data_IF_642485708186
#
_entry.id   IF_642485708186
#
_cell.length_a   1.000
_cell.length_b   1.000
_cell.length_c   1.000
_cell.angle_alpha   90.00
_cell.angle_beta   90.00
_cell.angle_gamma   90.00
#
_symmetry.space_group_name_H-M   'P 1'
#
loop_
_entity.id
_entity.type
_entity.pdbx_description
1 polymer ?
#
# COMPACT_ATOMS: atom_id res chain seq x y z
N UNK A 1 22.11 6.21 -6.51
CA UNK A 1 20.68 6.22 -6.41
C UNK A 1 19.50 7.20 -6.88
N UNK A 2 19.02 7.68 -7.59
CA UNK A 2 18.19 8.83 -7.70
C UNK A 2 17.14 8.84 -6.75
N UNK A 3 17.59 10.07 -6.34
CA UNK A 3 16.37 10.73 -5.47
C UNK A 3 14.99 11.48 -6.21
N UNK A 4 14.51 10.00 -6.30
CA UNK A 4 12.87 10.68 -7.22
C UNK A 4 12.33 11.53 -5.75
N UNK A 5 12.10 12.81 -6.27
CA UNK A 5 11.06 13.91 -6.06
C UNK A 5 9.99 13.23 -5.31
N UNK A 6 9.54 13.65 -4.13
CA UNK A 6 8.33 13.23 -3.46
C UNK A 6 6.93 13.61 -4.34
N UNK A 7 7.08 14.30 -5.25
CA UNK A 7 6.22 15.28 -6.22
C UNK A 7 6.17 14.28 -7.45
N UNK A 8 7.28 13.32 -7.49
CA UNK A 8 7.16 12.44 -8.47
C UNK A 8 6.41 10.82 -8.21
N UNK A 9 6.33 10.81 -7.18
CA UNK A 9 5.96 9.07 -6.42
C UNK A 9 4.40 8.69 -6.83
N UNK A 10 4.23 7.48 -7.53
CA UNK A 10 2.96 7.41 -7.79
C UNK A 10 2.21 7.64 -6.62
N UNK A 11 0.67 8.57 -7.14
CA UNK A 11 -0.42 9.16 -6.79
C UNK A 11 -0.84 8.14 -5.43
N UNK A 12 -0.63 6.84 -4.97
CA UNK A 12 -1.24 6.32 -4.05
C UNK A 12 0.14 5.94 -2.79
N UNK A 13 1.30 6.06 -3.37
CA UNK A 13 2.09 6.31 -2.00
C UNK A 13 2.43 7.51 -1.57
N UNK A 14 1.72 9.11 -2.22
CA UNK A 14 2.15 10.05 -2.04
C UNK A 14 0.07 10.32 -1.03
N UNK A 15 -0.35 8.94 -0.62
CA UNK A 15 -1.80 9.15 0.21
C UNK A 15 -3.05 9.85 -0.96
N UNK A 16 -2.77 10.44 -1.61
CA UNK A 16 -4.06 10.72 -2.38
C UNK A 16 -4.93 9.74 -3.01
N UNK A 17 -4.68 8.07 -2.91
CA UNK A 17 -5.25 7.20 -3.32
C UNK A 17 -5.09 5.82 -2.25
N UNK A 18 -6.13 4.94 -2.48
CA UNK A 18 -6.22 3.73 -2.30
C UNK A 18 -5.32 2.88 -3.13
N UNK A 19 -4.52 1.78 -2.36
CA UNK A 19 -3.24 1.01 -3.08
C UNK A 19 -3.98 0.11 -4.19
N UNK A 20 -5.51 0.22 -4.57
CA UNK A 20 -6.17 -0.60 -6.14
C UNK A 20 -6.84 0.79 -6.50
N UNK A 21 -6.79 2.28 -6.08
CA UNK A 21 -7.83 2.89 -6.39
C UNK A 21 -7.50 3.94 -7.72
N UNK A 22 -6.22 3.81 -8.32
CA UNK A 22 -5.65 4.16 -9.24
C UNK A 22 -4.69 4.06 -10.43
N UNK A 23 -4.87 2.40 -10.72
CA UNK A 23 -4.49 1.63 -11.52
C UNK A 23 -5.33 1.43 -12.83
N UNK A 24 -5.17 2.47 -13.31
CA UNK A 24 -6.42 2.61 -14.40
C UNK A 24 -5.30 2.20 -15.96
N UNK A 25 -4.16 2.58 -16.21
CA UNK A 25 -3.64 2.19 -17.70
C UNK A 25 -3.08 0.87 -17.58
N UNK A 26 -3.91 0.43 -18.95
CA UNK A 26 -3.24 -0.76 -19.53
C UNK A 26 -1.97 -1.20 -19.73
N UNK A 27 -0.95 -1.38 -19.45
CA UNK A 27 0.54 -1.57 -19.78
C UNK A 27 -0.24 -2.98 -20.74
N UNK A 28 -0.08 -3.39 -22.08
CA UNK A 28 0.48 -4.33 -22.99
C UNK A 28 1.64 -4.83 -23.50
N UNK A 29 1.78 -5.81 -23.38
CA UNK A 29 2.90 -6.63 -24.34
C UNK A 29 2.72 -7.72 -24.94
N UNK A 30 3.48 -8.10 -26.11
CA UNK A 30 3.77 -9.67 -27.13
C UNK A 30 4.80 -9.90 -26.85
N UNK A 31 5.07 -11.18 -26.23
CA UNK A 31 6.71 -12.15 -26.04
C UNK A 31 5.86 -13.69 -26.94
N UNK A 32 7.01 -14.01 -27.58
CA UNK A 32 6.82 -15.38 -28.11
C UNK A 32 6.36 -16.67 -27.38
N UNK A 33 5.61 -17.64 -27.70
CA UNK A 33 5.42 -18.59 -26.69
C UNK A 33 5.86 -19.12 -26.05
N UNK A 34 7.18 -19.61 -26.17
CA UNK A 34 8.38 -19.96 -25.70
C UNK A 34 8.54 -19.37 -23.91
N UNK A 35 8.70 -17.82 -24.33
CA UNK A 35 8.86 -16.91 -23.17
C UNK A 35 7.45 -16.73 -22.78
N UNK A 36 6.48 -16.55 -23.11
CA UNK A 36 5.10 -16.48 -22.32
C UNK A 36 5.07 -17.97 -21.36
N UNK A 37 5.12 -19.38 -21.73
CA UNK A 37 5.29 -20.43 -21.27
C UNK A 37 6.66 -20.45 -19.92
N UNK A 38 7.55 -19.83 -19.93
CA UNK A 38 8.78 -19.93 -18.75
C UNK A 38 7.87 -18.79 -17.76
N UNK A 39 7.76 -17.66 -18.34
CA UNK A 39 7.01 -16.57 -17.87
C UNK A 39 5.74 -17.13 -16.80
N UNK A 40 4.97 -17.68 -17.20
CA UNK A 40 3.46 -18.77 -16.35
C UNK A 40 4.59 -19.71 -15.54
N UNK A 41 5.00 -20.09 -15.40
CA UNK A 41 5.67 -21.27 -15.07
C UNK A 41 6.26 -20.49 -13.79
N UNK A 42 7.21 -18.92 -14.21
CA UNK A 42 7.55 -18.36 -12.88
C UNK A 42 6.16 -17.69 -12.62
N UNK A 43 5.20 -17.57 -12.77
CA UNK A 43 3.98 -16.63 -11.98
C UNK A 43 3.85 -17.35 -11.10
N UNK A 44 3.44 -19.10 -11.21
CA UNK A 44 2.78 -20.09 -10.38
C UNK A 44 3.84 -20.31 -9.76
N UNK A 45 5.34 -20.60 -9.77
CA UNK A 45 6.16 -20.81 -8.54
C UNK A 45 6.15 -19.77 -8.11
N UNK A 46 5.68 -18.67 -7.72
CA UNK A 46 6.04 -17.19 -6.97
C UNK A 46 4.95 -16.95 -6.68
N UNK A 47 3.91 -18.01 -6.62
CA UNK A 47 2.52 -17.53 -6.35
C UNK A 47 1.34 -16.33 -6.31
N UNK A 48 2.17 -15.92 -7.83
CA UNK A 48 1.50 -14.38 -8.37
C UNK A 48 0.87 -15.27 -9.50
N UNK A 49 0.66 -13.63 -10.12
CA UNK A 49 0.14 -13.45 -11.61
C UNK A 49 0.69 -12.31 -12.39
N UNK A 50 0.84 -12.31 -14.09
CA UNK A 50 1.92 -11.82 -14.97
C UNK A 50 1.19 -10.32 -14.67
N UNK A 51 0.00 -10.22 -14.35
CA UNK A 51 -0.23 -8.68 -14.41
C UNK A 51 0.77 -7.75 -13.19
N UNK A 52 0.71 -8.27 -11.86
CA UNK A 52 1.44 -8.61 -10.35
C UNK A 52 3.02 -8.04 -11.22
N UNK A 53 3.44 -9.18 -11.55
CA UNK A 53 4.77 -9.16 -11.97
C UNK A 53 5.05 -8.04 -12.80
N UNK A 54 4.38 -7.74 -14.01
CA UNK A 54 4.48 -6.81 -14.48
C UNK A 54 4.40 -5.79 -14.23
N UNK A 55 3.69 -5.12 -13.40
CA UNK A 55 3.48 -3.69 -12.36
C UNK A 55 4.74 -3.61 -11.59
N UNK A 56 5.12 -4.68 -10.66
CA UNK A 56 6.22 -4.69 -10.03
C UNK A 56 7.62 -4.22 -11.09
N UNK A 57 7.99 -4.86 -12.11
CA UNK A 57 8.68 -4.73 -12.93
C UNK A 57 8.76 -3.22 -13.17
N UNK A 58 7.74 -2.55 -13.76
CA UNK A 58 7.33 -1.43 -14.15
C UNK A 58 7.91 -0.28 -13.34
N UNK A 59 7.33 -0.41 -11.88
CA UNK A 59 7.70 0.36 -10.77
C UNK A 59 9.05 0.15 -10.55
N UNK A 60 9.60 -0.55 -10.58
CA UNK A 60 10.70 -1.02 -9.89
C UNK A 60 11.93 -0.32 -10.76
N UNK A 61 11.59 0.12 -12.37
CA UNK A 61 11.76 0.74 -13.22
C UNK A 61 11.88 1.95 -13.16
N UNK A 62 10.75 2.11 -13.23
CA UNK A 62 10.08 3.84 -12.60
C UNK A 62 11.10 4.45 -11.66
N UNK A 63 10.81 3.49 -10.37
CA UNK A 63 10.99 4.00 -9.39
C UNK A 63 11.75 3.20 -8.25
N UNK A 64 13.11 2.51 -8.66
CA UNK A 64 13.53 2.06 -8.02
C UNK A 64 12.94 1.00 -6.87
N UNK A 65 12.00 0.98 -7.00
CA UNK A 65 11.02 -0.10 -5.70
C UNK A 65 10.24 -0.76 -6.35
N UNK A 66 9.64 -1.95 -5.97
CA UNK A 66 8.51 -3.05 -6.65
C UNK A 66 7.14 -1.98 -6.11
N UNK A 67 6.26 -2.05 -6.81
CA UNK A 67 4.89 -1.81 -6.16
C UNK A 67 4.66 -2.03 -4.96
N UNK A 68 4.42 -3.70 -4.77
CA UNK A 68 4.73 -4.52 -3.12
C UNK A 68 5.09 -3.48 -2.31
N UNK A 69 6.68 -3.55 -2.81
CA UNK A 69 6.86 -2.43 -1.69
C UNK A 69 6.26 -1.56 -0.90
N UNK A 70 6.40 -0.78 -2.30
CA UNK A 70 5.72 0.70 -1.91
C UNK A 70 4.26 0.42 -0.71
N UNK A 71 3.34 -0.28 -1.40
CA UNK A 71 2.17 -0.71 -1.17
C UNK A 71 2.53 -0.96 0.63
N UNK A 72 3.35 -2.15 0.83
CA UNK A 72 3.76 -2.81 2.01
C UNK A 72 4.00 -1.17 3.32
N UNK A 73 5.03 -0.84 2.43
CA UNK A 73 5.84 0.87 3.46
C UNK A 73 4.23 1.42 3.59
N UNK A 74 3.25 1.77 2.50
CA UNK A 74 2.35 2.48 2.74
C UNK A 74 1.35 1.98 4.03
N UNK A 75 0.98 0.86 3.82
CA UNK A 75 0.10 -0.11 5.36
C UNK A 75 0.95 0.39 6.15
N UNK A 76 1.85 -0.23 6.74
CA UNK A 76 2.79 -0.01 8.15
C UNK A 76 2.82 1.54 8.62
N UNK A 77 3.03 2.75 8.15
CA UNK A 77 2.85 4.28 7.96
C UNK A 77 1.55 4.07 8.27
N UNK A 78 0.42 3.87 8.15
CA UNK A 78 -0.83 4.14 8.33
C UNK A 78 -1.06 3.59 9.48
N UNK A 79 -0.64 2.18 9.95
CA UNK A 79 -0.63 1.41 11.09
C UNK A 79 0.31 2.21 12.45
N UNK A 80 1.20 2.58 12.23
CA UNK A 80 2.15 3.38 12.71
C UNK A 80 1.10 5.44 13.12
N UNK A 81 0.19 5.86 11.91
CA UNK A 81 -0.11 6.69 12.33
C UNK A 81 -1.62 6.77 13.31
N UNK A 82 -2.24 5.59 13.05
CA UNK A 82 -3.58 5.22 13.66
C UNK A 82 -2.74 4.68 15.38
N UNK A 83 -1.87 4.12 15.10
CA UNK A 83 -1.27 3.87 16.81
C UNK A 83 -1.40 4.71 17.64
N UNK A 84 -0.41 5.90 16.89
CA UNK A 84 0.13 7.23 17.18
C UNK A 84 -1.31 7.94 17.74
N UNK A 85 -2.22 8.43 16.65
CA UNK A 85 -3.74 8.55 16.87
C UNK A 85 -4.34 8.05 18.11
N UNK A 86 -4.63 6.76 18.44
CA UNK A 86 -5.11 6.06 19.98
C UNK A 86 -4.21 6.18 21.08
N UNK A 87 -2.62 6.97 21.29
CA UNK A 87 -2.07 6.79 21.55
C UNK A 87 -2.28 8.43 22.45
N UNK A 88 -2.66 9.36 21.03
CA UNK A 88 -3.19 10.26 21.12
C UNK A 88 -4.17 11.01 22.26
N UNK A 89 -5.24 10.25 21.66
CA UNK A 89 -7.03 10.56 22.28
C UNK A 89 -6.92 10.13 23.55
N UNK A 90 -6.12 9.11 24.21
CA UNK A 90 -6.18 8.18 25.46
C UNK A 90 -7.78 7.43 25.50
N UNK A 91 -7.04 6.57 26.47
CA UNK A 91 -9.54 6.29 26.98
C UNK A 91 -9.46 7.37 27.15
N UNK A 92 -11.26 7.46 26.17
CA UNK A 92 -11.54 8.28 26.76
C UNK A 92 -12.60 7.66 27.91
N UNK A 93 -12.62 8.00 29.34
CA UNK A 93 -12.94 8.16 30.37
C UNK A 93 -14.00 8.87 30.04
N UNK A 94 -15.04 8.91 29.86
CA UNK A 94 -16.45 9.83 29.78
C UNK A 94 -16.58 9.86 31.46
N UNK A 95 -16.57 10.94 31.99
CA UNK A 95 -16.56 11.21 32.83
C UNK A 95 -17.95 10.63 33.25
N UNK A 96 -17.46 9.32 35.03
CA UNK A 96 -18.66 8.81 35.59
C UNK A 96 -18.80 9.86 36.43
N UNK A 97 -20.70 10.51 35.51
CA UNK A 97 -21.41 10.75 36.80
C UNK A 97 -21.42 9.90 37.88
N UNK A 98 -20.62 10.54 39.15
CA UNK A 98 -20.31 10.06 40.59
C UNK A 98 -22.02 10.25 40.67
N UNK A 99 -23.07 8.85 41.16
CA UNK A 99 -24.05 9.09 41.94
C UNK A 99 -23.75 10.17 43.34
N UNK A 100 -24.29 10.88 43.40
CA UNK A 100 -24.02 11.56 44.73
C UNK A 100 -25.46 11.51 45.58
N UNK A 101 -25.72 11.32 46.35
CA UNK A 101 -27.69 11.26 46.86
C UNK A 101 -27.81 12.76 47.36
N UNK A 102 -28.74 13.11 47.59
CA UNK A 102 -29.04 14.30 48.41
C UNK A 102 -30.70 13.33 49.15
N UNK A 103 -30.63 13.29 50.12
CA UNK A 103 -31.87 13.09 51.08
C UNK A 103 -32.56 14.38 50.73
N UNK A 104 -34.06 14.22 50.85
CA UNK A 104 -34.65 15.01 51.26
C UNK A 104 -36.27 14.36 51.44
#
# INVERSE_FOLDING_TARGET
MSTIDQDQEPAFARGIAGPLGKLTEDLKTKVDEATDKVFRQHCALSGTDASTLLRDFVYLTCYGKTWRAMAAEKLLHEEERIGAMRKLTGPFEGPEFAQRGGHH
#
